data_IF_265533622062
#
_entry.id   IF_265533622062
#
_cell.length_a   1.000
_cell.length_b   1.000
_cell.length_c   1.000
_cell.angle_alpha   90.00
_cell.angle_beta   90.00
_cell.angle_gamma   90.00
#
_symmetry.space_group_name_H-M   'P 1'
#
loop_
_entity.id
_entity.type
_entity.pdbx_description
1 polymer ?
#
# COMPACT_ATOMS: atom_id res chain seq x y z
N UNK A 1 -0.68 25.02 4.81
CA UNK A 1 -0.89 24.31 6.12
C UNK A 1 -1.91 24.11 6.71
N UNK A 2 -2.66 23.44 6.30
CA UNK A 2 -4.22 23.13 7.34
C UNK A 2 -3.76 21.91 7.71
N UNK A 3 -4.79 22.40 8.86
CA UNK A 3 -4.60 21.22 9.56
C UNK A 3 -5.54 19.78 10.10
N UNK A 4 -5.00 18.80 10.56
CA UNK A 4 -5.92 17.75 11.18
C UNK A 4 -7.63 17.19 10.58
N UNK A 5 -7.64 16.45 9.26
CA UNK A 5 -8.17 15.23 9.96
C UNK A 5 -9.91 15.10 9.90
N UNK A 6 -10.22 16.55 10.15
CA UNK A 6 -12.03 16.30 10.13
C UNK A 6 -12.59 15.63 9.00
N UNK A 7 -13.17 14.13 9.29
CA UNK A 7 -14.28 13.64 8.56
C UNK A 7 -15.16 14.07 8.10
N UNK A 8 -16.07 14.58 7.26
CA UNK A 8 -17.73 15.25 7.11
C UNK A 8 -18.33 14.32 8.16
N UNK A 9 -17.96 13.22 8.91
CA UNK A 9 -18.81 12.30 9.88
C UNK A 9 -19.51 12.42 11.16
N UNK A 10 -20.19 12.42 11.14
CA UNK A 10 -21.15 12.82 12.66
C UNK A 10 -20.87 11.39 13.66
N UNK A 11 -19.80 12.29 13.76
CA UNK A 11 -19.53 10.28 14.89
C UNK A 11 -20.59 10.38 16.30
N UNK A 12 -20.68 11.79 16.78
CA UNK A 12 -21.76 11.11 18.08
C UNK A 12 -22.95 10.78 17.68
N UNK A 13 -23.34 11.10 16.26
CA UNK A 13 -24.34 10.01 15.94
C UNK A 13 -23.88 8.56 15.76
N UNK A 14 -23.22 7.95 15.70
CA UNK A 14 -22.67 7.03 15.39
C UNK A 14 -22.05 6.20 16.37
N UNK A 15 -21.66 6.98 17.26
CA UNK A 15 -21.67 6.22 18.93
C UNK A 15 -23.06 6.04 19.88
N UNK A 16 -24.00 6.59 18.95
CA UNK A 16 -25.33 6.68 20.04
C UNK A 16 -26.44 5.18 19.30
N UNK A 17 -25.71 5.32 18.06
CA UNK A 17 -26.47 3.89 16.97
C UNK A 17 -26.28 2.77 17.38
N UNK A 18 -27.55 1.68 17.80
CA UNK A 18 -27.77 0.66 18.22
C UNK A 18 -27.30 -0.21 17.62
N UNK A 19 -26.15 -1.65 17.90
CA UNK A 19 -26.62 -2.59 16.93
C UNK A 19 -27.51 -3.21 16.01
N UNK A 20 -28.60 -3.17 16.35
CA UNK A 20 -30.03 -3.54 15.50
C UNK A 20 -29.92 -1.78 14.78
N UNK A 21 -29.80 -0.80 14.67
CA UNK A 21 -29.98 0.02 14.09
C UNK A 21 -28.84 0.09 12.76
N UNK A 22 -28.12 -0.60 13.38
CA UNK A 22 -26.43 -0.72 12.62
C UNK A 22 -26.85 -1.76 11.49
N UNK A 23 -27.08 -3.08 11.55
CA UNK A 23 -27.90 -3.98 10.81
C UNK A 23 -28.83 -3.82 9.77
N UNK A 24 -29.86 -2.65 10.40
CA UNK A 24 -30.89 -2.62 9.54
C UNK A 24 -30.29 -1.35 8.28
N UNK A 25 -29.58 -0.76 8.79
CA UNK A 25 -28.83 -0.03 7.64
C UNK A 25 -28.45 -0.50 6.86
N UNK A 26 -26.99 -1.75 7.38
CA UNK A 26 -26.27 -2.41 6.08
C UNK A 26 -27.33 -2.97 5.61
N UNK A 27 -28.30 -3.47 6.06
CA UNK A 27 -29.01 -4.50 5.15
C UNK A 27 -30.20 -3.78 4.07
N UNK A 28 -30.41 -2.84 4.62
CA UNK A 28 -31.18 -1.86 3.26
C UNK A 28 -30.65 -0.90 2.23
N UNK A 29 -29.05 -0.97 2.73
CA UNK A 29 -28.00 -0.47 1.47
C UNK A 29 -28.24 -1.27 0.16
N UNK A 30 -28.56 -0.75 -0.84
CA UNK A 30 -28.69 -1.69 -2.01
C UNK A 30 -26.82 -1.67 -2.51
N UNK A 31 -25.90 -0.72 -1.97
CA UNK A 31 -24.65 -0.79 -2.28
C UNK A 31 -23.85 -2.30 -1.72
N UNK A 32 -24.59 -2.54 -0.19
CA UNK A 32 -24.00 -4.06 0.43
C UNK A 32 -24.87 -4.85 -0.42
N UNK A 33 -25.74 -4.85 -0.64
CA UNK A 33 -27.11 -6.06 -1.33
C UNK A 33 -25.68 -6.80 -2.58
N UNK A 34 -24.84 -7.78 -1.59
CA UNK A 34 -24.52 -8.76 -2.69
C UNK A 34 -22.50 -8.64 -2.33
N UNK A 35 -22.26 -7.76 -1.72
CA UNK A 35 -20.97 -7.70 -1.36
C UNK A 35 -20.24 -9.58 -0.25
N UNK A 36 -20.67 -10.63 -1.00
CA UNK A 36 -19.63 -11.37 -0.39
C UNK A 36 -17.85 -11.48 -1.17
N UNK A 37 -17.26 -10.73 0.59
CA UNK A 37 -15.73 -10.77 0.34
C UNK A 37 -15.60 -12.16 0.72
N UNK A 38 -15.27 -13.07 -0.42
CA UNK A 38 -14.42 -14.35 0.27
C UNK A 38 -12.76 -14.00 0.78
N UNK A 39 -13.03 -14.52 2.38
CA UNK A 39 -11.84 -13.92 3.07
C UNK A 39 -10.98 -15.29 2.40
N UNK A 40 -11.40 -16.49 2.21
CA UNK A 40 -9.96 -17.29 1.80
C UNK A 40 -9.44 -16.75 0.81
N UNK A 41 -9.88 -15.77 -0.46
CA UNK A 41 -9.15 -15.26 -1.51
C UNK A 41 -8.04 -14.34 -1.29
N UNK A 42 -8.15 -12.78 0.36
CA UNK A 42 -7.70 -12.17 0.51
C UNK A 42 -6.03 -13.09 1.29
N UNK A 43 -5.08 -12.81 0.56
CA UNK A 43 -3.65 -13.26 0.71
C UNK A 43 -3.01 -12.01 1.65
N UNK A 44 -3.51 -11.77 2.41
CA UNK A 44 -2.50 -10.79 3.58
C UNK A 44 -0.98 -10.99 3.83
N UNK A 45 -0.09 -10.56 2.15
CA UNK A 45 0.85 -10.74 2.24
C UNK A 45 1.50 -9.79 3.02
N UNK A 46 1.93 -9.78 3.84
CA UNK A 46 2.53 -8.28 4.73
C UNK A 46 3.68 -8.51 3.79
N UNK A 47 4.60 -6.93 3.57
CA UNK A 47 5.23 -7.10 2.42
C UNK A 47 6.39 -7.05 3.65
N UNK A 48 7.77 -8.35 3.10
CA UNK A 48 8.75 -8.35 3.80
C UNK A 48 9.75 -7.35 4.08
N UNK A 49 10.02 -7.32 5.50
CA UNK A 49 11.03 -6.08 5.67
C UNK A 49 12.32 -5.93 4.61
N UNK A 50 12.71 -4.47 4.10
CA UNK A 50 13.80 -4.46 3.12
C UNK A 50 15.05 -4.66 4.11
N UNK A 51 15.30 -6.22 3.60
CA UNK A 51 16.69 -6.53 4.03
C UNK A 51 18.17 -4.58 3.63
N UNK A 52 18.38 -4.57 4.67
CA UNK A 52 19.89 -3.76 4.90
C UNK A 52 21.06 -4.20 3.98
N UNK A 53 20.83 -2.77 3.06
CA UNK A 53 22.46 -3.54 2.13
C UNK A 53 23.47 -2.32 2.15
N UNK A 54 24.29 -2.77 2.54
CA UNK A 54 25.54 -1.78 2.80
C UNK A 54 26.50 -2.36 1.36
N UNK A 55 26.22 -1.84 0.36
CA UNK A 55 27.15 -2.02 -0.73
C UNK A 55 28.34 -0.38 -1.18
N UNK A 56 29.08 -0.58 -2.19
CA UNK A 56 29.75 0.72 -2.40
C UNK A 56 29.39 0.72 -3.94
N UNK A 57 29.37 1.53 -4.16
CA UNK A 57 28.69 2.20 -5.90
C UNK A 57 29.45 3.54 -6.25
N UNK A 58 29.76 3.31 -7.32
CA UNK A 58 30.12 4.74 -8.09
C UNK A 58 29.78 5.86 -7.88
N UNK A 59 30.25 6.87 -7.38
CA UNK A 59 30.20 8.08 -7.00
C UNK A 59 29.36 8.84 -8.02
N UNK A 60 29.63 8.59 -9.27
CA UNK A 60 28.34 9.46 -10.84
C UNK A 60 27.47 8.80 -10.52
N UNK A 61 26.96 7.13 -10.27
CA UNK A 61 25.97 6.83 -10.02
C UNK A 61 25.37 6.88 -8.82
N UNK A 62 25.97 7.30 -7.99
CA UNK A 62 25.27 7.50 -7.07
C UNK A 62 24.93 9.17 -6.91
N UNK A 63 25.98 9.96 -7.46
CA UNK A 63 24.73 11.69 -8.10
C UNK A 63 23.82 11.28 -8.91
N UNK A 64 23.74 10.65 -9.98
CA UNK A 64 22.84 10.56 -10.77
C UNK A 64 21.71 10.05 -9.87
N UNK A 65 21.27 9.22 -9.06
CA UNK A 65 20.12 9.23 -8.69
C UNK A 65 19.85 10.64 -7.32
N UNK A 66 21.28 10.90 -6.48
CA UNK A 66 20.59 11.79 -5.43
C UNK A 66 20.03 12.60 -6.22
N UNK A 67 20.33 13.67 -7.39
CA UNK A 67 19.78 14.93 -8.15
C UNK A 67 18.32 14.69 -8.63
N UNK A 68 17.79 13.37 -8.60
CA UNK A 68 16.32 12.96 -8.92
C UNK A 68 15.83 13.21 -7.57
N UNK A 69 16.11 13.88 -6.30
CA UNK A 69 15.38 14.53 -5.48
C UNK A 69 15.11 13.23 -4.20
N UNK A 70 14.34 13.47 -3.38
CA UNK A 70 13.88 12.65 -2.72
C UNK A 70 13.10 11.37 -2.82
N UNK A 71 14.02 10.30 -2.28
CA UNK A 71 13.48 8.64 -2.66
C UNK A 71 14.40 8.17 -3.51
N UNK A 72 15.66 8.86 -3.74
CA UNK A 72 16.48 8.30 -4.19
C UNK A 72 17.09 6.69 -4.30
N UNK A 73 17.21 6.70 -3.19
CA UNK A 73 17.18 5.30 -2.93
C UNK A 73 16.06 3.94 -3.05
N UNK A 74 14.81 4.47 -3.22
CA UNK A 74 13.33 3.99 -3.37
C UNK A 74 13.53 3.73 -5.02
N UNK A 75 14.38 4.56 -5.82
CA UNK A 75 14.53 4.25 -7.38
C UNK A 75 15.77 3.30 -7.45
N UNK A 76 16.66 3.55 -7.25
CA UNK A 76 18.04 2.64 -6.85
C UNK A 76 17.54 1.17 -6.40
N UNK A 77 15.97 0.90 -5.87
CA UNK A 77 15.82 -0.51 -5.42
C UNK A 77 15.02 -0.80 -6.73
N UNK A 78 14.28 -0.09 -7.45
CA UNK A 78 13.20 -0.30 -8.27
C UNK A 78 14.42 -0.75 -9.80
N UNK A 79 14.77 -0.10 -9.79
CA UNK A 79 15.81 -0.60 -11.11
C UNK A 79 16.92 -1.63 -10.57
N UNK A 80 17.41 -1.89 -9.53
CA UNK A 80 17.66 -3.20 -9.11
C UNK A 80 16.47 -4.02 -9.24
N UNK A 81 15.22 -4.30 -9.01
CA UNK A 81 13.96 -5.17 -9.06
C UNK A 81 14.20 -5.41 -10.17
N UNK A 82 13.60 -4.66 -11.55
CA UNK A 82 13.54 -4.51 -12.60
C UNK A 82 15.23 -5.40 -13.30
N UNK A 83 15.96 -4.84 -13.09
CA UNK A 83 16.86 -6.31 -13.18
C UNK A 83 16.76 -7.26 -13.14
N UNK A 84 16.71 -7.89 -12.00
CA UNK A 84 16.20 -9.14 -11.14
C UNK A 84 15.32 -9.88 -12.06
N UNK A 85 14.05 -8.91 -12.25
CA UNK A 85 12.54 -9.51 -12.88
C UNK A 85 13.26 -9.90 -14.41
N UNK A 86 14.04 -9.32 -15.06
CA UNK A 86 14.73 -9.34 -16.33
C UNK A 86 15.27 -10.69 -16.51
N UNK A 87 16.49 -10.80 -15.57
CA UNK A 87 17.41 -12.04 -15.95
C UNK A 87 16.91 -13.01 -15.21
N UNK A 88 16.15 -12.87 -14.46
CA UNK A 88 14.46 -14.72 -13.98
C UNK A 88 13.90 -15.05 -15.05
N UNK A 89 13.36 -13.84 -16.12
CA UNK A 89 12.51 -14.48 -17.20
C UNK A 89 13.45 -15.20 -18.09
N UNK A 90 14.79 -14.09 -18.19
CA UNK A 90 15.23 -15.15 -19.19
C UNK A 90 15.96 -16.33 -18.82
N UNK A 91 15.92 -16.82 -17.46
CA UNK A 91 16.33 -17.94 -17.33
C UNK A 91 15.21 -19.13 -16.57
N UNK A 92 14.29 -19.08 -17.12
CA UNK A 92 13.03 -20.40 -17.02
C UNK A 92 13.72 -20.79 -18.39
N UNK A 93 13.66 -22.27 -18.40
CA UNK A 93 13.94 -23.41 -19.40
C UNK A 93 13.15 -23.26 -20.10
#
# INVERSE_FOLDING_TARGET
MRERGESKSDWARAAGMTNEEVEAAVSSDPDEAGMEVDWDRVTTQMPEPKAVLNMRVDRDVLDYFRRQGRGYQTKINAVLRSYVEQMRRGKRP
#
